data_IF_568616427869
#
_entry.id   IF_568616427869
#
_cell.length_a   1.000
_cell.length_b   1.000
_cell.length_c   1.000
_cell.angle_alpha   90.00
_cell.angle_beta   90.00
_cell.angle_gamma   90.00
#
_symmetry.space_group_name_H-M   'P 1'
#
loop_
_entity.id
_entity.type
_entity.pdbx_description
1 polymer ?
#
# COMPACT_ATOMS: atom_id res chain seq x y z
N UNK A 1 -6.98 45.15 -30.46
CA UNK A 1 -5.23 44.61 -31.06
C UNK A 1 -5.17 43.90 -29.64
N UNK A 2 -4.59 42.69 -29.75
CA UNK A 2 -4.15 42.13 -28.14
C UNK A 2 -2.84 41.96 -28.31
N UNK A 3 -2.34 41.81 -27.09
CA UNK A 3 -0.97 41.70 -26.28
C UNK A 3 -1.23 40.82 -25.13
N UNK A 4 -1.15 39.61 -24.57
CA UNK A 4 0.28 38.82 -24.37
C UNK A 4 0.27 38.60 -23.30
N UNK A 5 0.65 37.53 -22.84
CA UNK A 5 1.14 37.13 -21.32
C UNK A 5 0.30 35.58 -21.03
N UNK A 6 -0.12 34.62 -21.88
CA UNK A 6 1.30 33.49 -21.56
C UNK A 6 0.87 32.65 -21.04
N UNK A 7 -0.55 32.02 -21.25
CA UNK A 7 -0.25 30.81 -20.78
C UNK A 7 0.58 29.97 -21.54
N UNK A 8 1.83 29.75 -20.70
CA UNK A 8 2.69 28.22 -21.08
C UNK A 8 1.79 27.05 -20.54
N UNK A 9 0.98 26.53 -21.10
CA UNK A 9 1.05 25.27 -21.43
C UNK A 9 1.87 24.34 -21.18
N UNK A 10 1.68 24.00 -19.69
CA UNK A 10 2.60 22.75 -19.25
C UNK A 10 2.06 21.49 -19.21
N UNK A 11 1.53 21.38 -20.53
CA UNK A 11 2.18 20.05 -21.19
C UNK A 11 3.35 18.86 -21.57
N UNK A 12 4.26 19.63 -20.42
CA UNK A 12 5.35 18.63 -20.30
C UNK A 12 4.72 17.17 -20.13
N UNK A 13 4.66 16.15 -21.13
CA UNK A 13 4.18 14.93 -21.40
C UNK A 13 5.43 14.20 -20.68
N UNK A 14 5.04 13.57 -19.26
CA UNK A 14 5.49 13.05 -18.71
C UNK A 14 5.00 11.78 -19.46
N UNK A 15 5.71 11.45 -20.46
CA UNK A 15 5.60 10.07 -21.26
C UNK A 15 6.38 9.17 -20.30
N UNK A 16 5.44 8.61 -19.11
CA UNK A 16 5.94 7.51 -18.25
C UNK A 16 6.33 6.29 -19.32
N UNK A 17 7.31 5.88 -20.02
CA UNK A 17 8.04 4.53 -21.02
C UNK A 17 8.05 3.43 -20.25
N UNK A 18 7.03 3.19 -20.54
CA UNK A 18 6.92 1.07 -19.83
C UNK A 18 7.86 0.69 -20.14
N UNK A 19 9.03 0.26 -19.41
CA UNK A 19 10.02 -0.71 -19.79
C UNK A 19 10.04 -1.89 -19.58
N UNK A 20 10.28 -2.58 -20.90
CA UNK A 20 10.05 -4.24 -20.16
C UNK A 20 11.56 -4.80 -19.13
N UNK A 21 11.59 -6.01 -19.03
CA UNK A 21 12.88 -6.52 -18.11
C UNK A 21 13.81 -5.92 -18.43
N UNK A 22 13.98 -7.04 -19.50
CA UNK A 22 15.57 -6.58 -20.48
C UNK A 22 15.78 -4.92 -20.99
N UNK A 23 15.04 -4.26 -20.79
CA UNK A 23 15.30 -2.85 -20.96
C UNK A 23 15.31 -2.30 -19.88
N UNK A 24 15.23 -2.61 -18.70
CA UNK A 24 14.89 -1.78 -17.74
C UNK A 24 16.43 -2.18 -16.97
N UNK A 25 16.91 -3.82 -17.40
CA UNK A 25 18.46 -3.60 -16.64
C UNK A 25 19.80 -3.27 -17.15
N UNK A 26 19.20 -3.05 -18.58
CA UNK A 26 20.25 -2.10 -19.38
C UNK A 26 20.23 -1.08 -18.90
N UNK A 27 19.25 -0.88 -18.89
CA UNK A 27 19.34 0.81 -18.33
C UNK A 27 19.86 0.72 -16.41
N UNK A 28 19.55 -0.07 -15.67
CA UNK A 28 20.15 -0.02 -14.86
C UNK A 28 21.41 -0.34 -14.72
N UNK A 29 21.97 -1.14 -15.40
CA UNK A 29 23.54 -1.40 -15.60
C UNK A 29 24.16 -0.21 -15.81
N UNK A 30 23.35 0.28 -17.24
CA UNK A 30 24.17 1.76 -17.84
C UNK A 30 24.36 2.92 -16.48
N UNK A 31 23.25 3.10 -15.65
CA UNK A 31 22.92 4.05 -14.35
C UNK A 31 24.38 3.71 -13.27
N UNK A 32 24.23 2.36 -13.50
CA UNK A 32 25.33 1.72 -12.65
C UNK A 32 26.98 1.79 -12.85
N UNK A 33 27.37 2.40 -13.81
CA UNK A 33 28.61 2.44 -15.10
C UNK A 33 28.36 3.51 -14.97
N UNK A 34 27.83 4.59 -15.02
CA UNK A 34 28.17 5.90 -14.72
C UNK A 34 28.09 6.24 -13.25
N UNK A 35 27.80 5.63 -12.06
CA UNK A 35 27.17 5.91 -10.74
C UNK A 35 28.90 5.47 -10.33
N UNK A 36 29.37 4.48 -10.69
CA UNK A 36 31.40 3.59 -10.57
C UNK A 36 31.83 4.88 -10.87
N UNK A 37 32.11 5.09 -12.15
CA UNK A 37 32.66 6.08 -12.69
C UNK A 37 32.69 7.28 -11.66
N UNK A 38 31.75 7.97 -11.87
CA UNK A 38 31.87 9.17 -10.71
C UNK A 38 32.29 9.14 -9.74
N UNK A 39 31.90 8.45 -9.05
CA UNK A 39 32.69 7.46 -8.03
C UNK A 39 34.22 7.29 -7.59
N UNK A 40 34.83 7.27 -8.53
CA UNK A 40 35.98 6.56 -8.82
C UNK A 40 36.24 5.44 -8.26
N UNK A 41 35.01 4.59 -8.53
CA UNK A 41 35.24 3.14 -8.60
C UNK A 41 35.70 2.41 -10.06
N UNK A 42 36.80 1.25 -9.94
CA UNK A 42 37.19 0.73 -10.91
C UNK A 42 35.84 -0.15 -11.70
N UNK A 43 35.41 -0.03 -13.22
CA UNK A 43 34.69 -1.12 -13.67
C UNK A 43 34.52 -2.85 -13.37
N UNK A 44 33.83 -3.51 -13.54
CA UNK A 44 34.32 -4.94 -13.61
C UNK A 44 34.79 -5.38 -14.59
N UNK A 45 34.62 -4.66 -15.77
CA UNK A 45 35.60 -4.75 -16.95
C UNK A 45 37.04 -4.72 -16.90
N UNK A 46 37.59 -4.27 -16.11
CA UNK A 46 39.35 -4.08 -15.74
C UNK A 46 39.93 -5.07 -15.47
N UNK A 47 39.42 -6.27 -14.81
CA UNK A 47 40.20 -7.77 -14.82
C UNK A 47 41.00 -7.89 -15.93
N UNK A 48 41.84 -7.99 -16.47
CA UNK A 48 43.00 -8.59 -16.89
C UNK A 48 42.90 -9.87 -16.34
N UNK A 49 42.75 -11.13 -17.51
CA UNK A 49 42.60 -12.54 -17.21
C UNK A 49 44.17 -13.53 -16.61
N UNK A 50 44.81 -12.74 -15.46
CA UNK A 50 46.11 -13.09 -15.06
C UNK A 50 46.57 -13.34 -14.15
N UNK A 51 45.20 -13.34 -12.93
CA UNK A 51 45.77 -13.80 -11.69
C UNK A 51 44.51 -14.93 -11.36
N UNK A 52 44.60 -15.72 -11.85
CA UNK A 52 44.00 -17.20 -11.27
C UNK A 52 44.97 -18.08 -9.95
N UNK A 53 45.45 -17.10 -8.96
CA UNK A 53 46.42 -17.89 -8.33
C UNK A 53 45.43 -18.20 -7.34
N UNK A 54 44.87 -19.62 -7.10
CA UNK A 54 44.59 -20.08 -5.72
C UNK A 54 45.10 -19.84 -5.33
N UNK A 55 45.26 -18.95 -3.72
CA UNK A 55 45.66 -19.25 -1.99
C UNK A 55 44.72 -18.92 -1.38
N UNK A 56 44.08 -19.46 0.09
CA UNK A 56 44.44 -19.09 0.79
C UNK A 56 42.83 -18.39 1.57
N UNK A 57 41.72 -19.32 2.47
CA UNK A 57 40.99 -19.61 3.13
C UNK A 57 41.35 -18.12 4.22
N UNK A 58 39.79 -17.36 4.20
CA UNK A 58 40.24 -16.33 5.35
C UNK A 58 39.91 -14.88 4.94
N UNK A 59 38.45 -14.45 4.82
CA UNK A 59 37.85 -13.16 4.69
C UNK A 59 37.44 -13.24 3.25
N UNK A 60 36.67 -14.33 2.67
CA UNK A 60 35.77 -14.27 1.64
C UNK A 60 34.63 -13.05 0.63
N UNK A 61 34.40 -12.76 2.15
CA UNK A 61 33.12 -11.90 1.90
C UNK A 61 33.02 -10.43 0.96
N UNK A 62 34.45 -9.79 1.49
CA UNK A 62 35.04 -8.45 0.30
C UNK A 62 35.42 -8.55 -0.78
N UNK A 63 35.85 -9.31 -1.28
CA UNK A 63 36.99 -9.62 -2.73
C UNK A 63 35.80 -9.62 -3.85
N UNK A 64 34.54 -9.98 -3.85
CA UNK A 64 33.63 -10.82 -4.69
C UNK A 64 32.69 -9.38 -4.78
N UNK A 65 32.61 -8.67 -4.12
CA UNK A 65 31.79 -7.40 -4.46
C UNK A 65 32.52 -6.35 -5.20
N UNK A 66 33.73 -6.42 -5.26
CA UNK A 66 34.39 -5.46 -6.62
C UNK A 66 34.19 -5.65 -8.04
N UNK A 67 33.87 -7.26 -8.34
CA UNK A 67 33.24 -6.90 -9.57
C UNK A 67 32.05 -7.55 -10.42
N UNK A 68 31.16 -6.42 -9.29
CA UNK A 68 29.48 -6.31 -9.49
C UNK A 68 29.21 -4.87 -9.39
N UNK A 69 28.50 -4.25 -10.69
CA UNK A 69 27.37 -3.14 -10.31
C UNK A 69 26.40 -3.51 -9.37
N UNK A 70 26.49 -3.10 -8.21
CA UNK A 70 25.38 -3.49 -6.96
C UNK A 70 24.33 -2.27 -6.89
N UNK A 71 22.93 -3.21 -7.02
CA UNK A 71 21.79 -1.80 -7.13
C UNK A 71 20.96 -2.74 -6.07
N UNK A 72 20.97 -1.74 -5.16
CA UNK A 72 19.98 -2.23 -4.12
C UNK A 72 18.41 -1.30 -4.10
N UNK A 73 17.52 -2.06 -3.54
CA UNK A 73 15.72 -1.83 -4.09
C UNK A 73 15.40 -1.56 -2.05
N UNK A 74 15.61 -0.30 -1.67
CA UNK A 74 15.19 0.29 -0.93
C UNK A 74 13.24 1.22 -0.63
N UNK A 75 13.22 0.84 0.26
CA UNK A 75 11.56 1.40 0.73
C UNK A 75 10.87 0.72 1.64
N UNK A 76 9.49 1.29 2.06
CA UNK A 76 8.67 0.68 2.73
C UNK A 76 8.33 -0.73 2.74
N UNK A 77 8.10 -1.86 3.87
CA UNK A 77 7.55 -3.04 3.48
C UNK A 77 6.55 -2.93 2.65
N UNK A 78 6.29 -4.15 2.13
CA UNK A 78 5.01 -4.63 0.92
C UNK A 78 4.62 -3.71 -0.23
N UNK A 79 5.66 -2.41 -0.70
CA UNK A 79 6.06 -1.44 -1.91
C UNK A 79 6.28 -2.29 -3.30
N UNK A 80 6.48 -4.07 -3.03
CA UNK A 80 6.99 -4.88 -4.02
C UNK A 80 8.17 -5.04 -4.54
N UNK A 81 9.21 -4.67 -3.75
CA UNK A 81 10.69 -4.53 -3.77
C UNK A 81 11.05 -6.02 -3.98
N UNK A 82 10.78 -7.25 -3.72
CA UNK A 82 11.02 -8.48 -3.65
C UNK A 82 10.10 -9.26 -4.99
N UNK A 83 9.12 -8.59 -5.43
CA UNK A 83 8.45 -8.95 -6.57
C UNK A 83 8.83 -8.17 -7.82
N UNK A 84 9.85 -7.07 -7.52
CA UNK A 84 9.84 -6.51 -8.62
C UNK A 84 11.28 -6.99 -8.74
N UNK A 85 12.14 -7.47 -8.12
CA UNK A 85 13.35 -8.46 -8.40
C UNK A 85 12.92 -9.56 -9.21
N UNK A 86 12.02 -10.28 -8.73
CA UNK A 86 11.40 -11.70 -9.22
C UNK A 86 10.83 -11.25 -10.71
N UNK A 87 10.26 -10.55 -11.02
CA UNK A 87 9.87 -10.02 -11.76
C UNK A 87 11.07 -9.76 -13.40
N UNK A 88 12.24 -8.79 -12.90
CA UNK A 88 13.33 -8.89 -13.50
C UNK A 88 14.07 -10.25 -13.68
N UNK A 89 13.92 -11.20 -12.70
CA UNK A 89 14.98 -12.39 -13.11
C UNK A 89 13.70 -13.14 -13.85
N UNK A 90 12.82 -13.23 -14.48
CA UNK A 90 12.06 -13.84 -15.09
C UNK A 90 11.12 -15.36 -14.23
N UNK A 91 11.94 -15.43 -12.70
CA UNK A 91 11.56 -15.95 -12.12
C UNK A 91 11.63 -15.95 -10.70
N UNK A 92 11.42 -17.12 -9.96
CA UNK A 92 10.76 -16.81 -8.47
C UNK A 92 12.36 -17.19 -7.58
N UNK A 93 13.09 -16.26 -7.23
CA UNK A 93 14.27 -16.18 -6.70
C UNK A 93 14.08 -16.08 -4.87
N UNK A 94 13.37 -14.98 -4.64
CA UNK A 94 13.07 -14.55 -3.47
C UNK A 94 11.85 -14.58 -2.97
N UNK A 95 11.32 -14.71 -1.64
CA UNK A 95 9.98 -15.27 -1.30
C UNK A 95 9.47 -14.05 -1.25
N UNK A 96 7.85 -13.91 -1.32
CA UNK A 96 7.23 -12.25 -1.50
C UNK A 96 5.74 -13.09 -0.53
N UNK A 97 5.37 -11.73 0.10
CA UNK A 97 3.81 -12.32 0.88
C UNK A 97 3.60 -11.13 0.99
N UNK A 98 2.20 -10.60 1.35
CA UNK A 98 1.40 -9.20 1.75
C UNK A 98 1.59 -9.33 3.05
N UNK A 99 2.37 -9.59 3.99
CA UNK A 99 2.50 -9.36 5.11
C UNK A 99 3.74 -9.17 5.61
N UNK A 100 3.94 -7.84 5.88
CA UNK A 100 5.15 -7.08 6.52
C UNK A 100 6.04 -7.94 7.72
N UNK A 101 7.08 -8.01 6.65
CA UNK A 101 8.76 -8.48 7.70
C UNK A 101 8.99 -9.73 7.29
N UNK A 102 8.43 -9.92 6.10
CA UNK A 102 9.19 -11.31 4.79
C UNK A 102 10.51 -11.06 4.61
N UNK A 103 10.59 -9.73 4.20
CA UNK A 103 12.03 -10.07 3.82
C UNK A 103 13.18 -9.20 5.53
N UNK A 104 13.48 -10.30 5.78
CA UNK A 104 14.72 -10.05 7.32
C UNK A 104 16.10 -9.53 7.32
N UNK A 105 16.60 -10.30 6.39
CA UNK A 105 17.90 -10.15 5.73
C UNK A 105 18.26 -9.72 4.73
N UNK A 106 19.23 -8.65 4.38
CA UNK A 106 19.94 -7.94 3.37
C UNK A 106 20.77 -9.05 2.34
N UNK A 107 20.42 -9.52 1.13
CA UNK A 107 20.46 -10.43 0.15
C UNK A 107 20.78 -10.43 -1.54
N UNK A 108 21.91 -10.68 -1.65
CA UNK A 108 21.96 -10.46 -2.90
C UNK A 108 21.91 -11.41 -4.23
N UNK A 109 21.57 -10.91 -5.65
CA UNK A 109 21.10 -12.09 -6.57
C UNK A 109 22.50 -11.07 -7.83
N UNK A 110 22.57 -12.16 -8.58
CA UNK A 110 23.55 -11.96 -9.63
C UNK A 110 22.47 -12.01 -10.81
N UNK A 111 22.65 -11.12 -11.53
CA UNK A 111 21.48 -10.81 -12.59
C UNK A 111 22.10 -11.39 -14.02
N UNK A 112 23.45 -10.58 -14.33
CA UNK A 112 23.99 -10.88 -15.25
C UNK A 112 25.74 -10.82 -14.98
N UNK A 113 26.40 -10.69 -15.26
CA UNK A 113 27.93 -10.90 -15.42
C UNK A 113 28.38 -9.80 -15.06
N UNK A 114 27.32 -8.46 -15.18
CA UNK A 114 28.41 -7.41 -14.42
C UNK A 114 27.39 -6.83 -13.75
N UNK A 115 25.94 -7.16 -13.61
CA UNK A 115 24.96 -6.75 -12.56
C UNK A 115 24.66 -7.43 -11.29
N UNK A 116 24.47 -6.80 -10.38
CA UNK A 116 24.19 -7.84 -9.12
C UNK A 116 23.08 -7.03 -8.03
N UNK A 117 21.65 -7.69 -8.09
CA UNK A 117 20.82 -6.40 -7.59
C UNK A 117 20.78 -7.09 -5.81
N UNK A 118 20.29 -6.01 -5.25
CA UNK A 118 20.13 -6.28 -3.56
C UNK A 118 18.65 -6.19 -3.44
N UNK A 119 17.99 -7.13 -2.77
CA UNK A 119 16.70 -7.11 -1.79
C UNK A 119 16.94 -6.49 -0.31
N UNK A 120 16.63 -5.69 0.58
CA UNK A 120 16.82 -5.23 1.50
C UNK A 120 15.48 -5.29 2.44
N UNK A 121 15.70 -5.57 3.46
CA UNK A 121 14.53 -5.49 4.79
C UNK A 121 13.61 -4.02 4.45
N UNK A 122 12.22 -3.88 5.01
CA UNK A 122 11.32 -2.53 4.32
C UNK A 122 11.64 -1.72 5.91
N UNK A 123 11.83 -0.39 5.17
CA UNK A 123 12.30 0.50 6.45
C UNK A 123 11.80 1.34 6.28
N UNK A 124 10.71 1.92 7.83
CA UNK A 124 9.80 2.31 7.93
C UNK A 124 10.66 3.77 9.10
N UNK A 125 10.36 4.64 8.13
CA UNK A 125 11.28 6.30 8.34
C UNK A 125 10.17 7.19 9.51
N UNK A 126 9.91 7.12 10.75
CA UNK A 126 9.36 7.91 11.69
C UNK A 126 9.03 9.19 11.31
N UNK A 127 9.68 10.14 10.28
CA UNK A 127 9.44 11.18 10.25
C UNK A 127 8.22 11.19 8.92
N UNK A 128 8.00 10.51 7.93
CA UNK A 128 7.71 10.99 6.49
C UNK A 128 6.09 10.22 6.72
N UNK A 129 6.01 9.40 7.49
CA UNK A 129 4.39 9.31 7.91
C UNK A 129 3.65 9.53 8.54
N UNK A 130 2.22 10.89 8.25
CA UNK A 130 1.94 11.34 9.27
C UNK A 130 1.30 10.74 10.58
N UNK A 131 1.03 9.31 10.45
CA UNK A 131 -0.27 8.69 11.26
C UNK A 131 0.31 7.04 11.36
N UNK A 132 -0.23 6.76 12.88
CA UNK A 132 -0.24 4.92 12.90
C UNK A 132 -1.35 4.77 11.46
N UNK A 133 -2.14 5.55 12.07
CA UNK A 133 -3.85 5.37 10.40
C UNK A 133 -3.22 4.96 9.22
N UNK A 134 -2.35 5.86 8.59
CA UNK A 134 -1.88 5.81 7.63
C UNK A 134 -0.62 4.62 6.67
N UNK A 135 -0.36 4.41 8.09
CA UNK A 135 0.85 3.45 8.46
C UNK A 135 0.09 1.94 8.02
N UNK A 136 -1.31 1.75 8.59
CA UNK A 136 -2.15 0.47 8.46
C UNK A 136 -2.42 0.48 7.42
N UNK A 137 -3.38 1.61 6.82
CA UNK A 137 -3.75 1.43 4.93
C UNK A 137 -3.03 1.84 4.18
N UNK A 138 -1.65 1.93 4.47
CA UNK A 138 -0.54 1.80 3.72
C UNK A 138 0.38 0.45 3.68
N UNK A 139 -0.51 -0.31 4.48
CA UNK A 139 -0.08 -2.03 4.70
C UNK A 139 1.56 -1.99 4.95
N UNK A 140 1.92 -0.52 5.87
CA UNK A 140 3.05 -0.97 6.63
C UNK A 140 3.33 -1.75 7.90
N UNK A 141 2.29 -1.82 8.50
CA UNK A 141 1.82 -2.34 9.77
C UNK A 141 0.76 -3.46 9.54
N UNK A 142 1.14 -4.72 10.35
CA UNK A 142 0.56 -6.08 10.35
C UNK A 142 -1.34 -5.75 10.66
N UNK A 143 -1.94 -6.42 9.83
CA UNK A 143 -3.38 -6.35 10.13
C UNK A 143 -4.12 -7.27 10.81
N UNK A 144 -2.67 -8.46 11.29
CA UNK A 144 -3.57 -9.63 11.82
C UNK A 144 -3.62 -8.97 13.76
N UNK A 145 -2.48 -8.21 14.06
CA UNK A 145 -2.11 -7.89 15.77
C UNK A 145 -3.22 -6.62 15.53
N UNK A 146 -4.19 -5.91 14.63
CA UNK A 146 -4.19 -4.52 15.20
C UNK A 146 -5.19 -4.33 16.32
N UNK A 147 -4.92 -3.55 17.03
CA UNK A 147 -5.37 -3.18 18.15
C UNK A 147 -6.79 -2.26 18.08
N UNK A 148 -5.84 -1.25 17.69
CA UNK A 148 -6.95 -0.06 17.13
C UNK A 148 -7.74 0.22 15.58
N UNK A 149 -8.69 -0.19 15.30
CA UNK A 149 -9.28 -0.13 14.04
C UNK A 149 -9.99 0.45 14.18
N UNK A 150 -10.24 1.67 14.74
CA UNK A 150 -11.30 2.43 14.28
C UNK A 150 -10.36 3.77 13.43
N UNK A 151 -9.16 4.29 14.11
CA UNK A 151 -8.53 5.54 13.51
C UNK A 151 -8.56 5.17 11.87
N UNK A 152 -7.81 3.71 11.41
CA UNK A 152 -7.70 3.64 10.24
C UNK A 152 -9.00 3.68 9.40
N UNK A 153 -9.79 2.93 10.22
CA UNK A 153 -11.34 2.88 9.29
C UNK A 153 -11.79 4.25 8.98
N UNK A 154 -11.90 5.41 9.90
CA UNK A 154 -12.78 6.79 9.60
C UNK A 154 -11.08 6.88 8.81
N UNK A 155 -10.08 7.12 8.38
CA UNK A 155 -9.85 7.17 7.38
C UNK A 155 -9.99 6.67 5.98
N UNK A 156 -10.28 5.23 5.77
CA UNK A 156 -10.60 5.20 4.85
C UNK A 156 -12.25 5.41 4.74
N UNK A 157 -12.75 5.21 5.30
CA UNK A 157 -14.48 5.84 5.32
C UNK A 157 -14.26 7.24 4.68
N UNK A 158 -13.19 8.28 5.17
CA UNK A 158 -13.19 9.58 3.99
C UNK A 158 -12.89 9.12 2.72
N UNK A 159 -11.68 8.21 2.46
CA UNK A 159 -11.16 8.58 1.49
C UNK A 159 -11.52 7.88 0.23
N UNK A 160 -12.95 6.79 0.66
CA UNK A 160 -13.61 5.80 -0.20
C UNK A 160 -14.82 6.27 0.05
N UNK A 161 -15.00 7.04 -1.12
CA UNK A 161 -16.87 6.90 -1.64
C UNK A 161 -17.87 6.03 -1.29
N UNK A 162 -19.03 6.19 -0.69
CA UNK A 162 -20.04 5.38 0.02
C UNK A 162 -20.74 4.61 -1.45
N UNK A 163 -20.87 4.65 -2.44
CA UNK A 163 -21.15 4.53 -3.69
C UNK A 163 -20.16 3.11 -3.87
N UNK A 164 -18.54 3.43 -3.59
CA UNK A 164 -17.82 2.10 -3.90
C UNK A 164 -18.20 1.26 -2.76
N UNK A 165 -18.51 1.11 -1.52
CA UNK A 165 -18.99 0.60 -0.44
C UNK A 165 -20.27 -0.08 -0.99
N UNK A 166 -20.71 0.26 -1.63
CA UNK A 166 -22.43 0.25 -2.26
C UNK A 166 -22.32 -0.79 -3.17
N UNK A 167 -21.62 -0.60 -4.14
CA UNK A 167 -21.28 -1.52 -5.47
C UNK A 167 -20.38 -2.56 -4.94
N UNK A 168 -19.10 -2.38 -4.31
CA UNK A 168 -18.21 -3.63 -4.01
C UNK A 168 -18.61 -4.49 -3.13
N UNK A 169 -19.31 -4.38 -2.06
CA UNK A 169 -19.94 -5.66 -1.35
C UNK A 169 -21.36 -5.23 -1.29
N UNK A 170 -22.05 -4.68 -1.98
CA UNK A 170 -23.71 -4.75 -2.34
C UNK A 170 -24.06 -4.43 -0.66
N UNK A 171 -23.90 -3.15 -0.45
CA UNK A 171 -24.35 -3.02 0.52
C UNK A 171 -25.65 -1.50 0.42
N UNK A 172 -26.49 -1.76 1.80
CA UNK A 172 -27.44 -0.62 1.46
C UNK A 172 -27.33 0.22 2.73
N UNK A 173 -26.25 1.09 2.92
CA UNK A 173 -26.32 1.90 3.45
C UNK A 173 -26.89 3.76 3.74
N UNK A 174 -26.98 3.65 5.32
CA UNK A 174 -27.88 5.15 5.53
C UNK A 174 -28.15 6.33 4.88
N UNK A 175 -28.84 6.74 3.98
CA UNK A 175 -28.89 7.93 3.05
C UNK A 175 -29.40 8.96 3.36
N UNK A 176 -29.99 8.94 4.92
CA UNK A 176 -30.67 10.05 5.54
C UNK A 176 -29.85 10.47 7.10
N UNK A 177 -29.77 11.63 7.35
CA UNK A 177 -29.39 11.45 8.81
C UNK A 177 -31.35 11.15 9.86
N UNK A 178 -31.13 11.05 11.47
CA UNK A 178 -32.15 10.78 11.76
C UNK A 178 -33.16 11.86 11.70
N UNK A 179 -32.54 13.37 11.66
CA UNK A 179 -33.28 14.30 11.33
C UNK A 179 -33.88 14.26 9.90
N UNK A 180 -33.90 13.71 9.12
CA UNK A 180 -34.76 13.50 7.89
C UNK A 180 -33.94 13.92 6.51
N UNK A 181 -32.53 14.81 7.01
CA UNK A 181 -31.93 15.38 5.77
C UNK A 181 -30.86 14.81 4.95
N UNK A 182 -30.56 14.71 3.89
CA UNK A 182 -29.83 13.93 3.28
C UNK A 182 -28.36 14.20 3.77
N UNK A 183 -27.73 12.71 3.52
CA UNK A 183 -26.43 13.03 4.51
C UNK A 183 -25.27 12.35 3.34
N UNK A 184 -24.02 13.56 3.56
CA UNK A 184 -23.11 13.66 2.42
C UNK A 184 -21.63 12.37 2.90
N UNK A 185 -21.73 12.02 3.94
CA UNK A 185 -20.89 11.16 4.82
C UNK A 185 -21.36 9.86 5.13
N UNK A 186 -20.88 9.11 5.41
CA UNK A 186 -20.36 8.07 5.78
C UNK A 186 -19.64 7.39 7.28
N UNK A 187 -19.94 6.77 8.18
CA UNK A 187 -19.09 6.16 9.25
C UNK A 187 -18.55 4.82 9.03
N UNK A 188 -17.63 4.75 9.67
CA UNK A 188 -17.46 3.70 9.72
C UNK A 188 -17.92 2.56 10.28
N UNK A 189 -18.52 3.00 11.40
CA UNK A 189 -19.47 2.00 12.18
C UNK A 189 -20.68 1.60 11.20
N UNK A 190 -21.29 2.02 10.28
CA UNK A 190 -22.18 1.77 9.06
C UNK A 190 -22.08 1.08 8.49
N UNK A 191 -20.19 1.12 7.73
CA UNK A 191 -19.64 0.63 6.65
C UNK A 191 -19.34 -0.87 7.23
N UNK A 192 -19.07 -0.95 8.56
CA UNK A 192 -18.51 -2.60 9.14
C UNK A 192 -19.79 -3.12 9.65
N UNK A 193 -21.24 -2.46 10.23
CA UNK A 193 -22.01 -3.08 10.53
C UNK A 193 -22.90 -3.59 9.24
N UNK A 194 -23.13 -2.98 8.47
CA UNK A 194 -23.96 -3.12 6.89
C UNK A 194 -23.16 -4.62 6.36
N UNK A 195 -21.66 -4.75 6.45
CA UNK A 195 -20.68 -5.78 5.80
C UNK A 195 -20.75 -6.54 6.72
N UNK A 196 -20.70 -6.64 8.11
CA UNK A 196 -21.00 -7.52 9.16
C UNK A 196 -22.21 -8.48 8.58
N UNK A 197 -23.49 -7.76 8.75
CA UNK A 197 -24.64 -8.45 8.64
C UNK A 197 -24.97 -8.87 7.59
N UNK A 198 -24.54 -8.66 6.25
CA UNK A 198 -24.75 -8.66 4.80
C UNK A 198 -23.63 -10.10 4.67
N UNK A 199 -22.95 -10.49 5.70
CA UNK A 199 -21.71 -11.57 5.74
C UNK A 199 -22.17 -12.81 7.24
N UNK A 200 -23.02 -12.43 7.96
CA UNK A 200 -23.72 -13.24 8.65
C UNK A 200 -22.17 -12.86 10.12
N UNK A 201 -21.45 -12.07 10.19
CA UNK A 201 -20.57 -11.89 10.86
C UNK A 201 -20.64 -11.20 12.45
N UNK A 202 -21.46 -11.95 13.11
CA UNK A 202 -21.81 -11.40 14.29
C UNK A 202 -21.20 -12.42 15.72
N UNK A 203 -20.86 -11.04 16.82
CA UNK A 203 -20.45 -11.22 18.08
C UNK A 203 -20.91 -12.43 19.01
N UNK A 204 -20.33 -13.72 19.15
CA UNK A 204 -21.06 -14.61 19.45
C UNK A 204 -21.38 -14.35 21.16
N UNK A 205 -22.91 -14.70 21.27
CA UNK A 205 -23.80 -14.11 22.77
C UNK A 205 -24.52 -13.27 22.37
N UNK A 206 -23.85 -12.06 21.86
CA UNK A 206 -24.90 -10.76 21.92
C UNK A 206 -25.52 -10.74 20.50
N UNK A 207 -25.34 -11.12 19.33
CA UNK A 207 -25.52 -11.47 17.84
C UNK A 207 -25.36 -9.75 17.70
N UNK A 208 -24.54 -9.08 18.21
CA UNK A 208 -24.26 -7.97 17.43
C UNK A 208 -23.01 -7.84 16.18
N UNK A 209 -23.18 -7.02 15.41
CA UNK A 209 -21.57 -6.82 13.98
C UNK A 209 -20.55 -7.06 14.87
N UNK A 210 -19.81 -7.85 14.14
CA UNK A 210 -18.62 -7.92 14.68
C UNK A 210 -17.75 -6.95 13.96
N UNK A 211 -17.36 -5.89 15.02
CA UNK A 211 -16.95 -4.51 14.02
C UNK A 211 -15.59 -4.98 13.95
N UNK A 212 -14.69 -5.73 14.53
CA UNK A 212 -13.24 -5.34 14.81
C UNK A 212 -12.76 -6.79 13.46
N UNK A 213 -13.19 -8.13 13.27
CA UNK A 213 -12.80 -8.73 12.57
C UNK A 213 -13.27 -8.31 10.96
N UNK A 214 -14.19 -7.83 10.81
CA UNK A 214 -14.70 -7.11 9.48
C UNK A 214 -14.19 -5.68 9.41
N UNK A 215 -13.64 -4.86 10.21
CA UNK A 215 -12.31 -3.95 10.06
C UNK A 215 -11.22 -4.29 9.69
N UNK A 216 -10.54 -5.40 10.04
CA UNK A 216 -9.65 -5.98 9.26
C UNK A 216 -9.62 -6.50 8.11
N UNK A 217 -11.12 -7.28 8.16
CA UNK A 217 -11.10 -7.85 6.17
C UNK A 217 -11.35 -6.33 4.95
N UNK A 218 -12.11 -5.24 5.85
CA UNK A 218 -12.00 -4.09 4.81
C UNK A 218 -10.61 -3.80 4.70
N UNK A 219 -10.14 -3.76 6.15
CA UNK A 219 -8.82 -2.56 5.68
C UNK A 219 -7.85 -3.68 5.01
N UNK A 220 -8.23 -4.69 4.95
CA UNK A 220 -7.03 -5.93 3.78
C UNK A 220 -7.41 -5.69 2.13
N UNK A 221 -8.47 -5.59 1.91
CA UNK A 221 -9.28 -5.69 0.80
C UNK A 221 -9.06 -3.75 0.42
N UNK A 222 -8.69 -2.85 1.31
CA UNK A 222 -8.02 -1.60 1.21
C UNK A 222 -6.41 -1.94 0.67
N UNK A 223 -5.66 -2.70 1.44
CA UNK A 223 -4.58 -2.98 1.20
C UNK A 223 -3.96 -3.85 -0.24
N UNK A 224 -4.78 -4.66 -0.54
CA UNK A 224 -4.68 -4.84 -1.81
C UNK A 224 -5.28 -4.23 -3.00
N UNK A 225 -5.50 -3.52 -2.66
CA UNK A 225 -6.53 -2.73 -3.80
C UNK A 225 -7.59 -3.16 -4.50
N UNK A 226 -8.38 -3.48 -3.51
CA UNK A 226 -9.85 -3.93 -4.40
C UNK A 226 -10.65 -2.74 -3.83
N UNK A 227 -10.32 -2.06 -2.71
CA UNK A 227 -10.89 -0.68 -2.24
C UNK A 227 -9.84 0.09 -3.09
N UNK A 228 -10.02 0.89 -3.76
CA UNK A 228 -8.66 1.46 -4.70
C UNK A 228 -8.54 3.15 -4.08
N UNK A 229 -7.41 4.11 -3.46
CA UNK A 229 -7.41 5.27 -3.29
C UNK A 229 -6.00 5.49 -3.97
N UNK A 230 -6.53 6.80 -4.76
CA UNK A 230 -4.94 7.44 -5.28
C UNK A 230 -5.20 9.05 -4.30
N UNK A 231 -3.72 9.74 -4.19
CA UNK A 231 -3.90 10.20 -3.27
C UNK A 231 -3.55 11.40 -4.98
N UNK A 232 -4.02 12.86 -5.07
CA UNK A 232 -3.51 13.70 -5.87
C UNK A 232 -1.98 14.18 -5.82
N UNK A 233 -1.40 14.85 -6.44
CA UNK A 233 -0.28 15.33 -6.72
C UNK A 233 -0.24 16.08 -5.48
N UNK A 234 0.93 16.38 -5.23
CA UNK A 234 1.08 18.14 -4.30
C UNK A 234 0.73 18.95 -4.81
N UNK A 235 0.06 19.80 -4.18
CA UNK A 235 -0.30 21.09 -4.43
C UNK A 235 -2.05 20.74 -4.82
N UNK A 236 -2.35 19.31 -5.07
CA UNK A 236 -3.59 19.62 -5.53
C UNK A 236 -4.69 18.90 -4.75
N UNK A 237 -5.85 19.41 -4.27
CA UNK A 237 -6.56 18.40 -3.29
C UNK A 237 -7.30 17.23 -3.75
N UNK A 238 -6.82 16.05 -2.88
CA UNK A 238 -7.64 14.77 -3.14
C UNK A 238 -9.17 15.10 -3.32
N UNK A 239 -9.73 15.08 -5.10
CA UNK A 239 -10.91 14.80 -5.31
C UNK A 239 -12.08 13.55 -4.78
N UNK A 240 -11.42 12.68 -3.42
CA UNK A 240 -12.19 11.72 -2.88
C UNK A 240 -11.95 12.00 -1.84
N UNK A 241 -12.03 13.36 -1.21
CA UNK A 241 -12.55 13.96 -0.14
C UNK A 241 -14.59 13.79 -0.28
N UNK A 242 -14.91 12.88 0.37
CA UNK A 242 -16.53 13.08 0.79
C UNK A 242 -16.67 14.06 1.77
N UNK A 243 -17.75 15.16 1.95
CA UNK A 243 -17.63 15.69 2.91
C UNK A 243 -16.88 15.66 4.31
N UNK A 244 -15.64 15.95 4.75
CA UNK A 244 -15.62 15.99 6.21
C UNK A 244 -16.09 17.46 6.69
N UNK A 245 -17.47 17.17 7.46
CA UNK A 245 -17.86 18.52 8.51
C UNK A 245 -17.07 17.72 9.86
N UNK A 246 -16.19 18.42 10.47
CA UNK A 246 -15.89 18.10 11.88
C UNK A 246 -17.18 17.85 12.63
N UNK A 247 -18.25 18.72 12.33
CA UNK A 247 -19.19 19.69 13.78
C UNK A 247 -20.19 18.85 13.77
N UNK A 248 -20.57 17.64 13.00
CA UNK A 248 -22.01 16.47 13.35
C UNK A 248 -21.08 15.55 14.21
N UNK A 249 -19.97 15.41 14.42
CA UNK A 249 -19.91 14.23 15.85
C UNK A 249 -20.66 14.40 16.68
N UNK A 250 -21.15 13.70 17.28
CA UNK A 250 -21.94 13.76 18.72
C UNK A 250 -22.28 12.34 18.89
N UNK A 251 -21.99 12.10 20.59
CA UNK A 251 -22.45 10.98 20.89
C UNK A 251 -23.55 9.99 20.74
N UNK A 252 -24.50 11.17 20.39
CA UNK A 252 -26.24 10.38 20.50
C UNK A 252 -26.45 10.00 19.12
N UNK A 253 -25.25 10.22 17.73
CA UNK A 253 -25.19 9.76 16.41
C UNK A 253 -24.92 8.52 16.43
N UNK A 254 -23.65 8.49 17.47
CA UNK A 254 -23.42 6.70 17.92
C UNK A 254 -24.29 6.09 18.41
N UNK A 255 -24.92 6.19 19.51
CA UNK A 255 -25.73 5.28 19.65
C UNK A 255 -26.91 4.83 19.07
N UNK A 256 -27.76 5.88 18.40
CA UNK A 256 -28.73 5.94 16.88
C UNK A 256 -28.14 4.82 15.98
N UNK A 257 -27.15 5.18 15.38
CA UNK A 257 -26.50 4.02 14.57
C UNK A 257 -26.16 2.81 15.26
N UNK A 258 -25.90 2.91 16.33
CA UNK A 258 -25.71 1.29 16.94
C UNK A 258 -27.40 0.37 17.17
N UNK A 259 -27.79 1.64 17.16
CA UNK A 259 -29.47 0.90 17.39
C UNK A 259 -30.32 0.28 15.80
N UNK A 260 -30.25 1.10 15.21
CA UNK A 260 -30.66 1.07 14.00
C UNK A 260 -29.90 -0.41 13.30
N UNK A 261 -29.14 -0.87 13.56
CA UNK A 261 -28.22 -1.39 12.91
C UNK A 261 -28.45 -3.04 13.56
N UNK A 262 -28.67 -2.84 14.72
CA UNK A 262 -28.94 -4.07 15.93
C UNK A 262 -30.79 -4.19 15.39
N UNK A 263 -31.41 -3.57 15.01
CA UNK A 263 -32.89 -3.81 14.07
C UNK A 263 -32.99 -4.31 13.03
N UNK A 264 -31.80 -3.76 12.58
CA UNK A 264 -31.62 -4.68 10.84
C UNK A 264 -31.20 -6.03 11.17
N UNK A 265 -30.14 -6.02 11.52
CA UNK A 265 -29.34 -7.42 12.55
C UNK A 265 -31.00 -8.46 12.82
N UNK A 266 -32.12 -7.94 13.91
CA UNK A 266 -32.90 -8.81 14.38
C UNK A 266 -33.99 -8.95 13.21
N UNK A 267 -34.25 -8.53 12.25
CA UNK A 267 -34.96 -8.43 11.24
C UNK A 267 -34.56 -9.49 9.97
N UNK A 268 -33.06 -9.60 9.95
CA UNK A 268 -32.42 -9.94 9.14
C UNK A 268 -32.64 -11.96 9.63
N UNK A 269 -32.53 -11.78 10.79
CA UNK A 269 -31.72 -13.25 11.83
C UNK A 269 -33.46 -13.57 11.48
N UNK A 270 -34.53 -12.62 11.92
CA UNK A 270 -35.80 -13.65 11.62
C UNK A 270 -36.06 -14.06 10.69
N UNK A 271 -35.67 -13.42 9.65
CA UNK A 271 -35.83 -13.79 7.97
C UNK A 271 -35.02 -14.89 7.64
N UNK A 272 -34.11 -15.33 8.06
CA UNK A 272 -33.51 -17.18 7.77
C UNK A 272 -33.84 -17.89 8.93
N UNK A 273 -34.33 -17.54 9.34
CA UNK A 273 -34.62 -18.60 11.15
C UNK A 273 -36.45 -19.07 10.89
N UNK A 274 -37.27 -18.06 9.77
CA UNK A 274 -38.37 -19.11 9.26
C UNK A 274 -38.32 -19.42 8.02
#
# INVERSE_FOLDING_TARGET
APARGGEEDIHEEFTCRVMNAEELVSALEAMGRECCVASGRRLPEEYDDDSRSVTSMGSSASRHQSEYIMIGFVGYPNVGKSSTINALLGRKRVGVTSTPGKTKHFQTLIVSDSLMLCDCPGLVFPSVVSSRAEMVCGGILPLNALRDHVSPMELLARRIPRQVFEETYNLVLPDRLPNGKERTYITWQEITAGYAVSRGMLTAGTGQPDHHTTSIKLLRDYVTGKLRFCHAPPGIDDVAAGPVDPSHRTSADQEKAMTLNQAAAAAEAKRVAG
#
